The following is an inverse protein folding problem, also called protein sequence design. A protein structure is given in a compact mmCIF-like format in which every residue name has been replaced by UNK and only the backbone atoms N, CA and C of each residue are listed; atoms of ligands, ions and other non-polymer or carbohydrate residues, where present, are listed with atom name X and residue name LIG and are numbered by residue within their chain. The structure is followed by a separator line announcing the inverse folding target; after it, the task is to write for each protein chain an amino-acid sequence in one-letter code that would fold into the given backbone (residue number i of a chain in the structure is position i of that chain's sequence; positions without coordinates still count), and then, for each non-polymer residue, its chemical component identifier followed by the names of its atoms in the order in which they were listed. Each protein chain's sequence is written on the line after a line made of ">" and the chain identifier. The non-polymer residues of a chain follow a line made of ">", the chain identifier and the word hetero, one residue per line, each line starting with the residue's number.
data_IF_423633111004
#
_entry.id   IF_423633111004
#
_cell.length_a   1.000
_cell.length_b   1.000
_cell.length_c   1.000
_cell.angle_alpha   90.00
_cell.angle_beta   90.00
_cell.angle_gamma   90.00
#
_symmetry.space_group_name_H-M   'P 1'
#
loop_
_entity.id
_entity.type
_entity.pdbx_description
1 polymer ?
#
# COMPACT_ATOMS: atom_id res chain seq x y z
N UNK A 1 8.76 19.55 -36.66
CA UNK A 1 7.55 19.19 -35.49
C UNK A 1 6.74 17.78 -35.82
N UNK A 2 7.02 16.93 -36.11
CA UNK A 2 6.08 15.69 -36.14
C UNK A 2 6.43 14.75 -35.29
N UNK A 3 6.60 14.74 -34.08
CA UNK A 3 7.41 13.77 -32.71
C UNK A 3 6.03 13.49 -31.84
N UNK A 4 4.98 13.65 -32.17
CA UNK A 4 4.03 13.76 -30.91
C UNK A 4 2.87 12.48 -30.57
N UNK A 5 3.21 12.05 -32.40
CA UNK A 5 1.77 11.62 -32.90
C UNK A 5 1.05 10.51 -32.57
N UNK A 6 2.13 9.24 -32.07
CA UNK A 6 1.38 7.74 -31.65
C UNK A 6 1.33 7.39 -30.36
N UNK A 7 2.31 8.38 -29.50
CA UNK A 7 2.76 7.89 -28.06
C UNK A 7 1.22 8.88 -27.30
N UNK A 8 1.16 10.00 -27.55
CA UNK A 8 0.25 10.95 -26.94
C UNK A 8 -1.73 10.30 -27.30
N UNK A 9 -1.65 9.32 -28.57
CA UNK A 9 -2.90 8.96 -28.95
C UNK A 9 -3.33 8.02 -28.00
N UNK A 10 -2.02 6.94 -27.87
CA UNK A 10 -2.33 5.58 -26.88
C UNK A 10 -2.44 5.75 -25.15
N UNK A 11 -2.31 7.42 -24.49
CA UNK A 11 -2.85 7.73 -23.63
C UNK A 11 -4.26 8.63 -23.57
N UNK A 12 -4.29 9.46 -24.28
CA UNK A 12 -5.51 9.81 -24.50
C UNK A 12 -6.91 8.91 -23.98
N UNK A 13 -6.76 7.73 -24.63
CA UNK A 13 -7.37 6.42 -23.88
C UNK A 13 -6.97 5.57 -22.94
N UNK A 14 -6.64 6.46 -22.03
CA UNK A 14 -6.76 5.69 -20.24
C UNK A 14 -7.94 5.94 -20.45
N UNK A 15 -8.97 4.77 -21.32
CA UNK A 15 -10.34 4.50 -20.87
C UNK A 15 -11.18 4.39 -19.75
N UNK A 16 -11.89 4.57 -19.28
CA UNK A 16 -12.42 4.43 -18.09
C UNK A 16 -12.53 2.92 -17.66
N UNK A 17 -12.21 1.79 -18.65
CA UNK A 17 -12.25 0.13 -18.49
C UNK A 17 -10.89 -0.24 -18.04
N UNK A 18 -9.87 0.63 -18.76
CA UNK A 18 -8.56 0.55 -17.42
C UNK A 18 -8.42 0.65 -16.06
N UNK A 19 -9.16 1.94 -16.02
CA UNK A 19 -9.58 2.42 -14.68
C UNK A 19 -10.57 1.90 -13.77
N UNK A 20 -11.68 1.39 -14.07
CA UNK A 20 -12.29 0.63 -13.65
C UNK A 20 -11.69 -0.73 -13.53
N UNK A 21 -11.13 -1.43 -14.32
CA UNK A 21 -10.35 -2.81 -14.05
C UNK A 21 -9.35 -2.77 -12.95
N UNK A 22 -8.75 -1.31 -12.79
CA UNK A 22 -7.43 -1.26 -11.70
C UNK A 22 -7.81 -1.31 -10.32
N UNK A 23 -9.72 -0.21 -9.99
CA UNK A 23 -10.78 -0.27 -9.15
C UNK A 23 -10.72 -1.60 -8.67
N UNK A 24 -11.30 -2.62 -9.51
CA UNK A 24 -11.74 -3.63 -9.57
C UNK A 24 -10.92 -4.99 -9.09
N UNK A 25 -9.66 -4.78 -9.60
CA UNK A 25 -8.19 -5.35 -9.07
C UNK A 25 -7.98 -5.39 -8.09
N UNK A 26 -7.87 -4.14 -7.43
CA UNK A 26 -7.61 -3.15 -6.51
C UNK A 26 -8.58 -3.61 -5.18
N UNK A 27 -10.24 -3.50 -5.31
CA UNK A 27 -11.29 -3.90 -4.28
C UNK A 27 -11.63 -5.07 -4.60
N UNK A 28 -11.58 -6.23 -5.44
CA UNK A 28 -11.47 -7.35 -5.37
C UNK A 28 -10.65 -8.32 -4.89
N UNK A 29 -9.62 -8.18 -5.08
CA UNK A 29 -8.16 -8.58 -4.61
C UNK A 29 -8.54 -8.75 -3.04
N UNK A 30 -8.67 -7.55 -2.29
CA UNK A 30 -8.76 -7.94 -0.75
C UNK A 30 -9.88 -8.54 -0.36
N UNK A 31 -11.10 -8.42 -1.41
CA UNK A 31 -12.33 -9.05 -1.06
C UNK A 31 -11.76 -10.33 -1.13
N UNK A 32 -11.14 -11.21 -2.11
CA UNK A 32 -10.42 -12.66 -2.25
C UNK A 32 -10.05 -12.78 -1.55
N UNK A 33 -8.98 -12.33 -1.23
CA UNK A 33 -7.93 -12.84 0.12
C UNK A 33 -9.05 -12.74 1.49
N UNK A 34 -9.47 -11.85 1.83
CA UNK A 34 -10.53 -11.62 3.11
C UNK A 34 -10.72 -12.84 2.60
N UNK A 35 -12.21 -13.63 1.87
CA UNK A 35 -12.70 -14.89 1.77
C UNK A 35 -11.83 -16.04 1.83
N UNK A 36 -10.66 -15.92 0.64
CA UNK A 36 -10.15 -16.96 1.15
C UNK A 36 -9.09 -16.94 2.38
N UNK A 37 -8.54 -16.55 2.76
CA UNK A 37 -7.76 -16.15 4.61
C UNK A 37 -9.41 -16.68 5.24
N UNK A 38 -10.30 -16.59 5.33
CA UNK A 38 -11.74 -17.13 5.82
C UNK A 38 -11.88 -18.36 5.78
N UNK A 39 -12.23 -18.47 4.76
CA UNK A 39 -12.03 -20.24 4.32
C UNK A 39 -11.14 -21.22 4.22
N UNK A 40 -9.87 -20.75 3.85
CA UNK A 40 -8.62 -21.49 4.29
C UNK A 40 -7.65 -21.18 5.36
N UNK A 41 -7.92 -20.78 6.14
CA UNK A 41 -7.74 -20.51 7.93
C UNK A 41 -7.05 -21.89 8.39
N UNK A 42 -7.86 -23.51 7.73
CA UNK A 42 -7.39 -24.32 8.58
C UNK A 42 -5.77 -25.22 7.97
N UNK A 43 -5.36 -24.36 7.21
CA UNK A 43 -4.11 -24.62 6.76
C UNK A 43 -3.22 -23.48 6.67
N UNK A 44 -1.93 -23.95 7.50
CA UNK A 44 -0.97 -22.81 8.17
C UNK A 44 -0.16 -22.35 6.37
N UNK A 45 -0.54 -22.27 5.21
CA UNK A 45 0.21 -22.18 4.22
C UNK A 45 -0.76 -21.16 3.28
N UNK A 46 -2.22 -20.93 3.79
CA UNK A 46 -2.86 -20.19 2.72
C UNK A 46 -2.80 -18.74 3.13
N UNK A 47 -2.69 -18.54 4.73
CA UNK A 47 -2.27 -17.24 5.61
C UNK A 47 -0.74 -16.46 4.50
N UNK A 48 -0.04 -16.87 4.61
CA UNK A 48 1.20 -17.12 4.27
C UNK A 48 1.34 -16.16 2.60
N UNK A 49 0.48 -17.16 1.88
CA UNK A 49 -0.03 -16.99 0.00
C UNK A 49 -0.61 -15.62 0.26
N UNK A 50 -1.70 -15.39 0.81
CA UNK A 50 -2.64 -14.05 1.48
C UNK A 50 -2.00 -13.14 1.28
N UNK A 51 -0.98 -13.02 2.28
CA UNK A 51 0.29 -12.28 2.57
C UNK A 51 1.23 -12.06 1.09
N UNK A 52 1.80 -12.99 0.55
CA UNK A 52 2.68 -12.77 -0.59
C UNK A 52 1.56 -12.50 -1.41
N UNK A 53 0.51 -12.36 -1.85
CA UNK A 53 -0.07 -12.29 -3.25
C UNK A 53 -1.04 -10.30 -2.50
N UNK A 54 -0.81 -10.42 -1.37
CA UNK A 54 -1.27 -8.61 -1.20
C UNK A 54 -0.56 -7.70 -1.16
N UNK A 55 1.09 -8.61 -0.97
CA UNK A 55 2.51 -6.87 -0.89
C UNK A 55 2.11 -7.65 -2.60
N UNK A 56 2.67 -8.37 -3.38
CA UNK A 56 2.73 -8.51 -4.63
C UNK A 56 1.70 -7.37 -5.69
N UNK A 57 0.49 -7.99 -5.03
CA UNK A 57 -0.55 -6.81 -5.66
C UNK A 57 -0.50 -4.78 -5.69
N UNK A 58 0.09 -4.97 -4.42
CA UNK A 58 -0.08 -3.87 -4.26
C UNK A 58 1.51 -3.29 -4.32
N UNK A 59 2.14 -3.91 -4.34
CA UNK A 59 3.55 -3.33 -5.10
C UNK A 59 3.61 -3.26 -6.64
N UNK A 60 2.64 -4.36 -7.50
CA UNK A 60 2.08 -4.38 -8.65
C UNK A 60 1.29 -3.21 -9.28
N UNK A 61 0.65 -2.65 -8.45
CA UNK A 61 -0.48 -1.75 -8.58
C UNK A 61 0.72 -0.45 -8.41
N UNK A 62 0.91 -0.36 -7.25
CA UNK A 62 2.08 1.14 -7.22
C UNK A 62 2.95 0.99 -8.43
N UNK A 63 3.87 -0.17 -9.00
CA UNK A 63 4.85 0.22 -9.96
C UNK A 63 4.22 0.63 -11.20
N UNK A 64 2.99 -0.11 -11.32
CA UNK A 64 2.06 0.42 -12.53
C UNK A 64 1.88 1.98 -12.37
N UNK A 65 1.44 2.38 -11.33
CA UNK A 65 1.09 3.63 -11.12
C UNK A 65 2.28 4.42 -11.06
N UNK A 66 3.59 4.13 -10.60
CA UNK A 66 4.51 5.46 -10.87
C UNK A 66 5.08 5.11 -11.93
N UNK A 67 4.83 4.22 -13.11
CA UNK A 67 5.23 4.25 -14.70
C UNK A 67 4.23 4.90 -15.19
N UNK A 68 2.82 5.55 -15.05
CA UNK A 68 2.11 6.44 -15.32
C UNK A 68 2.25 8.02 -15.75
N UNK A 69 2.66 8.48 -14.27
CA UNK A 69 3.07 9.78 -14.61
C UNK A 69 3.88 10.45 -15.33
N UNK A 70 4.63 9.58 -16.00
CA UNK A 70 5.44 9.92 -17.02
C UNK A 70 4.78 9.65 -18.14
N UNK A 71 3.35 9.47 -18.51
CA UNK A 71 2.88 8.92 -19.40
C UNK A 71 1.83 9.61 -19.61
N UNK A 72 0.88 10.20 -18.43
CA UNK A 72 -0.63 10.52 -18.36
C UNK A 72 -0.01 12.49 -18.31
N UNK A 73 -1.15 12.99 -19.64
CA UNK A 73 -0.72 14.19 -19.55
C UNK A 73 -2.51 15.03 -18.66
N UNK A 74 -3.15 14.25 -18.13
CA UNK A 74 -4.61 14.49 -17.30
C UNK A 74 -4.04 14.44 -15.98
N UNK A 75 -4.03 15.59 -15.31
CA UNK A 75 -4.58 15.72 -13.74
C UNK A 75 -5.80 15.26 -13.53
N UNK A 76 -6.75 14.90 -13.64
CA UNK A 76 -7.50 14.10 -13.33
C UNK A 76 -7.12 12.27 -12.78
N UNK A 77 -6.75 12.02 -13.99
CA UNK A 77 -5.64 10.55 -14.33
C UNK A 77 -4.67 10.41 -13.33
N UNK A 78 -4.13 11.15 -13.41
CA UNK A 78 -2.91 11.47 -12.10
C UNK A 78 -3.57 11.41 -10.14
N UNK A 79 -4.67 12.23 -10.12
CA UNK A 79 -5.29 12.01 -9.28
C UNK A 79 -5.87 10.67 -8.86
N UNK A 80 -6.79 9.92 -9.89
CA UNK A 80 -7.44 8.49 -9.66
C UNK A 80 -5.85 7.50 -9.43
N UNK A 81 -5.21 7.86 -10.11
CA UNK A 81 -3.84 7.20 -9.73
C UNK A 81 -3.21 7.21 -8.19
N UNK A 82 -2.94 8.20 -7.35
CA UNK A 82 -2.76 8.51 -6.49
C UNK A 82 -3.33 8.06 -5.24
N UNK A 83 -4.73 7.71 -5.53
CA UNK A 83 -5.82 7.44 -4.70
C UNK A 83 -6.09 5.72 -5.02
N UNK A 84 -6.19 5.16 -6.24
CA UNK A 84 -5.21 3.74 -5.90
C UNK A 84 -4.24 3.20 -5.36
N UNK A 85 -3.15 4.12 -5.44
CA UNK A 85 -2.09 3.64 -5.02
C UNK A 85 -2.52 3.59 -2.97
N UNK A 86 -2.87 4.73 -2.89
CA UNK A 86 -3.18 4.78 -1.35
C UNK A 86 -3.43 3.82 -0.84
N UNK A 87 -5.26 3.19 -1.75
CA UNK A 87 -5.56 2.22 -1.49
C UNK A 87 -4.96 0.96 -1.18
N UNK A 88 -3.89 0.76 -2.36
CA UNK A 88 -2.66 -0.55 -2.76
C UNK A 88 -2.42 -0.61 -1.32
N UNK A 89 -1.93 0.03 -0.56
CA UNK A 89 -1.10 0.90 0.49
C UNK A 89 -2.19 -0.05 1.99
N UNK A 90 -2.92 0.28 1.98
CA UNK A 90 -4.22 -0.62 2.65
C UNK A 90 -4.25 -1.86 2.65
N UNK A 91 -4.29 -2.24 1.45
CA UNK A 91 -4.49 -3.37 1.26
C UNK A 91 -3.04 -4.23 1.75
N UNK A 92 -1.83 -3.59 1.40
CA UNK A 92 -0.42 -3.89 1.79
C UNK A 92 -0.51 -4.32 3.33
N UNK A 93 -0.99 -3.94 4.22
CA UNK A 93 -0.96 -3.27 5.20
C UNK A 93 -1.83 -4.20 5.58
N UNK A 94 -3.12 -4.73 5.42
CA UNK A 94 -3.95 -5.37 5.77
C UNK A 94 -3.32 -6.75 5.66
N UNK A 95 -2.43 -7.31 4.14
CA UNK A 95 -2.54 -8.89 3.77
C UNK A 95 -1.04 -8.68 5.28
N UNK A 96 -0.15 -8.40 5.83
CA UNK A 96 0.74 -8.10 6.28
C UNK A 96 0.37 -9.09 7.61
N UNK A 97 -1.25 -8.57 8.66
CA UNK A 97 -1.34 -8.89 9.65
C UNK A 97 -2.04 -10.09 9.47
N UNK A 98 -2.20 -11.02 8.15
CA UNK A 98 -3.26 -12.28 7.71
C UNK A 98 -2.85 -13.31 8.61
N UNK A 99 -1.33 -13.85 7.98
CA UNK A 99 -0.25 -14.68 9.28
C UNK A 99 -0.93 -15.11 10.68
N UNK A 100 -1.22 -13.87 11.27
CA UNK A 100 -1.32 -13.56 12.90
C UNK A 100 -2.91 -13.48 13.04
N UNK A 101 -3.69 -13.32 12.36
CA UNK A 101 -4.94 -12.90 12.55
C UNK A 101 -5.72 -14.58 13.84
N UNK A 102 -4.79 -15.86 13.21
CA UNK A 102 -5.69 -16.73 14.24
C UNK A 102 -6.09 -16.54 15.29
N UNK A 103 -5.27 -16.00 16.25
CA UNK A 103 -5.61 -15.62 17.80
C UNK A 103 -6.95 -14.86 17.87
N UNK A 104 -7.48 -13.50 17.24
CA UNK A 104 -8.62 -12.52 16.93
C UNK A 104 -8.94 -12.73 15.81
N UNK A 105 -9.48 -13.74 15.35
CA UNK A 105 -9.87 -13.36 13.53
C UNK A 105 -10.91 -13.15 13.49
N UNK A 106 -11.61 -12.76 14.31
CA UNK A 106 -12.74 -11.67 14.10
C UNK A 106 -12.66 -10.01 14.30
N UNK A 107 -11.73 -10.00 15.17
CA UNK A 107 -11.51 -8.71 15.68
C UNK A 107 -10.76 -8.12 14.26
N UNK A 108 -9.45 -8.73 14.24
CA UNK A 108 -8.71 -8.42 12.87
C UNK A 108 -9.50 -8.14 11.82
N UNK A 109 -9.88 -8.97 10.86
CA UNK A 109 -10.76 -8.79 10.00
C UNK A 109 -11.88 -8.44 10.21
N UNK A 110 -12.23 -7.36 10.84
CA UNK A 110 -13.18 -6.63 11.14
C UNK A 110 -12.95 -5.44 11.42
N UNK A 111 -11.81 -4.94 12.23
CA UNK A 111 -11.43 -3.77 11.93
C UNK A 111 -10.28 -3.82 10.61
N UNK A 112 -10.06 -3.87 10.06
CA UNK A 112 -9.32 -4.30 8.93
C UNK A 112 -10.31 -4.01 7.70
N UNK A 113 -11.01 -4.46 7.63
CA UNK A 113 -12.32 -4.26 6.45
C UNK A 113 -12.98 -3.10 7.37
N UNK A 114 -13.43 -2.60 8.40
CA UNK A 114 -13.88 -1.08 8.51
C UNK A 114 -12.73 0.00 8.43
N UNK A 115 -11.51 -0.21 8.25
CA UNK A 115 -10.81 1.03 7.88
C UNK A 115 -10.41 1.05 6.68
N UNK A 116 -11.01 -0.53 5.98
CA UNK A 116 -10.10 -0.92 4.42
C UNK A 116 -11.71 0.39 3.88
N UNK A 117 -12.79 -0.07 4.14
CA UNK A 117 -14.20 0.93 3.67
C UNK A 117 -14.21 1.85 4.06
N UNK A 118 -13.63 2.53 5.15
CA UNK A 118 -13.76 4.13 5.85
C UNK A 118 -12.58 4.03 4.65
N UNK A 119 -11.83 3.88 3.74
CA UNK A 119 -10.29 3.98 3.20
C UNK A 119 -10.95 4.17 2.03
N UNK A 120 -11.77 4.01 1.62
CA UNK A 120 -12.86 3.57 -0.06
C UNK A 120 -13.13 4.95 0.25
N UNK A 121 -14.44 5.08 0.91
CA UNK A 121 -15.29 6.08 1.10
C UNK A 121 -14.56 7.83 1.06
N UNK A 122 -13.29 7.54 1.59
CA UNK A 122 -12.21 8.68 1.47
C UNK A 122 -11.98 8.90 0.20
N UNK A 123 -11.80 8.06 -0.36
CA UNK A 123 -11.21 8.09 -1.51
C UNK A 123 -12.06 8.40 -2.81
N UNK A 124 -13.55 8.37 -2.58
CA UNK A 124 -14.60 8.85 -3.01
C UNK A 124 -15.22 9.81 -2.75
N UNK A 125 -14.90 10.48 -1.88
CA UNK A 125 -14.82 12.02 -1.00
C UNK A 125 -14.04 12.77 -1.54
N UNK A 126 -12.48 12.45 -2.09
CA UNK A 126 -11.63 13.28 -2.28
C UNK A 126 -10.65 13.66 -0.83
N UNK A 127 -11.18 13.22 -0.36
CA UNK A 127 -10.63 13.54 1.56
C UNK A 127 -9.24 13.31 1.41
N UNK A 128 -8.62 14.00 1.40
CA UNK A 128 -6.93 12.81 1.44
C UNK A 128 -6.18 12.86 2.89
N UNK A 129 -6.43 14.35 4.05
CA UNK A 129 -5.42 14.14 4.81
C UNK A 129 -6.34 13.14 5.81
N UNK A 130 -7.68 12.95 5.82
CA UNK A 130 -8.23 11.58 6.84
C UNK A 130 -7.52 10.43 6.27
N UNK A 131 -6.90 10.76 4.93
CA UNK A 131 -7.05 8.79 4.25
C UNK A 131 -5.62 9.12 4.72
N UNK A 132 -4.83 10.04 4.99
CA UNK A 132 -3.53 9.70 5.43
C UNK A 132 -3.48 9.06 6.96
N UNK A 133 -4.06 9.76 7.84
CA UNK A 133 -4.75 9.24 9.27
C UNK A 133 -5.35 7.86 9.38
N UNK A 134 -5.79 7.53 8.16
CA UNK A 134 -6.58 6.31 8.16
C UNK A 134 -5.54 5.20 8.11
N UNK A 135 -4.53 5.67 6.64
CA UNK A 135 -3.68 4.43 6.70
C UNK A 135 -2.76 4.26 7.71
N UNK A 136 -2.68 5.50 8.25
CA UNK A 136 -1.55 5.27 9.35
C UNK A 136 -2.06 4.84 10.66
N UNK A 137 -3.32 4.71 11.12
CA UNK A 137 -3.99 4.05 11.60
C UNK A 137 -4.23 2.53 11.51
N UNK A 138 -4.26 2.08 10.29
CA UNK A 138 -4.09 0.77 10.20
C UNK A 138 -2.43 0.43 10.12
N UNK A 139 -1.67 0.92 9.65
CA UNK A 139 -0.30 0.46 9.49
C UNK A 139 -0.15 0.56 11.45
N UNK A 140 -0.44 1.23 11.80
CA UNK A 140 0.16 1.29 13.72
C UNK A 140 -1.08 -0.01 14.36
N UNK A 141 -1.93 -0.25 13.99
CA UNK A 141 -2.95 -0.99 14.66
C UNK A 141 -2.37 -2.11 14.10
N UNK A 142 -1.64 -3.10 13.22
CA UNK A 142 -1.31 -3.92 12.19
C UNK A 142 -0.23 -4.16 12.84
N UNK A 143 0.85 -3.15 12.66
CA UNK A 143 2.08 -3.68 13.33
C UNK A 143 2.12 -3.99 14.79
N UNK A 144 1.40 -3.34 15.95
CA UNK A 144 0.99 -3.54 17.06
C UNK A 144 0.73 -5.18 17.20
N UNK A 145 -0.55 -5.05 16.45
CA UNK A 145 -0.84 -6.46 16.80
C UNK A 145 0.05 -7.91 15.89
N UNK A 146 1.00 -7.47 15.24
CA UNK A 146 1.86 -8.40 14.99
C UNK A 146 3.01 -8.29 16.36
N UNK A 147 3.21 -7.45 16.80
CA UNK A 147 4.27 -7.27 18.05
C UNK A 147 3.60 -8.00 18.65
N UNK A 148 2.47 -7.97 19.60
CA UNK A 148 1.58 -9.12 20.22
C UNK A 148 1.85 -10.58 20.27
N UNK A 149 0.73 -10.62 18.92
CA UNK A 149 1.07 -12.06 18.33
C UNK A 149 2.31 -12.92 18.41
N UNK A 150 3.49 -12.20 18.07
CA UNK A 150 4.77 -12.31 17.47
C UNK A 150 5.73 -12.75 19.28
N UNK A 151 5.23 -11.77 20.46
CA UNK A 151 5.23 -11.87 21.42
C UNK A 151 6.88 -10.58 21.70
N UNK A 152 6.58 -9.66 20.43
CA UNK A 152 7.62 -8.36 20.35
C UNK A 152 9.42 -8.91 19.72
N UNK A 153 9.20 -10.20 18.74
CA UNK A 153 9.89 -10.81 18.49
C UNK A 153 11.13 -9.96 17.82
N UNK A 154 12.43 -10.30 18.22
CA UNK A 154 13.67 -9.03 17.20
C UNK A 154 13.22 -9.31 16.03
N UNK A 155 13.17 -9.86 15.27
CA UNK A 155 13.07 -9.43 13.56
C UNK A 155 11.42 -8.72 13.41
N UNK A 156 10.78 -8.48 14.14
CA UNK A 156 9.32 -7.96 13.99
C UNK A 156 10.21 -6.70 14.57
N UNK A 157 10.91 -6.55 15.29
CA UNK A 157 11.35 -4.81 15.89
C UNK A 157 12.17 -4.60 14.60
N UNK A 158 13.08 -5.39 14.49
CA UNK A 158 14.17 -4.66 12.72
C UNK A 158 12.97 -4.52 12.09
N UNK A 159 12.23 -5.27 11.25
CA UNK A 159 11.22 -4.78 10.17
C UNK A 159 10.06 -3.72 10.81
N UNK A 160 9.80 -3.34 12.20
CA UNK A 160 9.24 -1.99 11.94
C UNK A 160 9.94 -0.83 12.24
N UNK A 161 11.12 -0.97 12.91
CA UNK A 161 12.22 -0.35 12.11
C UNK A 161 12.98 0.35 10.93
N UNK A 162 12.63 -0.89 9.70
CA UNK A 162 12.87 -0.47 8.67
C UNK A 162 11.82 0.60 7.85
N UNK A 163 10.25 0.00 8.31
CA UNK A 163 9.26 0.72 7.98
C UNK A 163 9.48 2.16 8.51
N UNK A 164 9.67 2.22 9.68
CA UNK A 164 9.75 3.56 10.24
C UNK A 164 10.95 4.90 10.00
N UNK A 165 11.98 3.71 9.65
CA UNK A 165 13.19 4.74 9.19
C UNK A 165 12.59 4.56 7.69
N UNK A 166 11.99 4.00 6.92
CA UNK A 166 11.55 4.42 5.06
C UNK A 166 11.11 5.80 5.70
N UNK A 167 9.72 5.57 6.10
CA UNK A 167 9.09 6.96 6.81
C UNK A 167 9.74 7.96 7.18
N UNK A 168 11.00 7.91 7.79
CA UNK A 168 11.42 9.02 8.77
C UNK A 168 12.66 9.67 7.53
N UNK A 169 13.08 8.92 6.65
CA UNK A 169 14.18 9.27 5.88
C UNK A 169 13.63 9.59 4.58
N UNK A 170 12.04 9.28 4.18
CA UNK A 170 11.18 10.05 3.25
C UNK A 170 10.95 11.55 3.55
N UNK A 171 10.48 11.52 4.87
CA UNK A 171 9.61 13.14 5.27
C UNK A 171 10.26 14.07 4.93
N UNK A 172 11.55 14.16 5.32
CA UNK A 172 12.09 15.73 5.05
C UNK A 172 12.23 15.79 3.42
N UNK A 173 12.21 15.00 2.89
CA UNK A 173 11.99 15.24 1.24
C UNK A 173 10.75 15.51 0.68
N UNK A 174 10.02 15.19 1.62
CA UNK A 174 8.27 15.59 1.25
C UNK A 174 8.16 16.69 1.41
N UNK A 175 8.41 17.15 3.12
CA UNK A 175 8.41 19.09 3.36
C UNK A 175 9.09 19.62 2.61
N UNK A 176 10.55 19.37 1.69
CA UNK A 176 11.07 20.35 1.42
C UNK A 176 10.62 21.12 0.01
N UNK A 177 9.43 19.72 -0.29
CA UNK A 177 8.89 19.99 -1.81
C UNK A 177 7.97 20.37 -1.58
N UNK A 178 7.37 20.72 -0.48
CA UNK A 178 5.81 21.60 -0.69
C UNK A 178 5.65 22.88 -0.14
N UNK A 179 6.98 23.35 0.09
CA UNK A 179 7.28 24.88 0.27
C UNK A 179 7.80 25.92 -1.16
N UNK A 180 6.65 26.32 -1.79
CA UNK A 180 6.49 27.35 -2.94
C UNK A 180 5.75 27.05 -4.09
N UNK A 181 4.60 26.05 -4.02
CA UNK A 181 4.03 25.86 -5.32
C UNK A 181 2.70 25.69 -5.12
N UNK A 182 1.71 25.57 -6.24
CA UNK A 182 0.40 26.61 -6.02
C UNK A 182 -0.52 24.83 -5.32
N UNK A 183 -1.52 25.04 -4.85
CA UNK A 183 -2.32 23.77 -4.34
C UNK A 183 -2.21 22.48 -4.90
N UNK A 184 -1.84 22.55 -6.31
CA UNK A 184 -1.85 21.69 -7.72
C UNK A 184 -0.83 20.29 -7.08
N UNK A 185 0.33 21.30 -6.17
CA UNK A 185 1.23 20.02 -5.27
C UNK A 185 1.15 19.36 -4.09
N UNK A 186 -0.18 20.35 -3.43
CA UNK A 186 -0.48 19.63 -2.27
C UNK A 186 -0.93 18.24 -2.12
N UNK A 187 -1.58 17.87 -3.18
CA UNK A 187 -2.03 16.68 -3.44
C UNK A 187 -1.12 15.43 -3.61
N UNK A 188 0.36 15.75 -4.13
CA UNK A 188 1.69 15.14 -4.53
C UNK A 188 2.27 15.61 -3.20
N UNK A 189 2.09 16.21 -2.15
CA UNK A 189 2.85 16.82 -0.92
C UNK A 189 2.35 15.68 0.65
N UNK A 190 1.20 15.23 -0.05
CA UNK A 190 0.77 14.16 1.17
C UNK A 190 1.36 12.46 0.62
N UNK A 191 1.34 12.51 -1.28
CA UNK A 191 1.70 11.11 -1.48
C UNK A 191 2.69 11.47 -2.37
N UNK A 192 3.99 12.09 -1.55
CA UNK A 192 4.83 12.58 -2.65
C UNK A 192 6.00 11.51 -3.69
N UNK A 193 5.69 10.18 -2.78
CA UNK A 193 6.26 9.41 -3.49
C UNK A 193 6.15 8.85 -4.67
N UNK A 194 5.20 9.77 -5.50
CA UNK A 194 4.78 9.77 -6.89
C UNK A 194 5.32 10.35 -8.18
N UNK A 195 6.39 11.30 -7.19
CA UNK A 195 6.86 12.37 -8.33
C UNK A 195 8.07 11.50 -9.28
N UNK A 196 7.90 11.90 -10.44
CA UNK A 196 8.60 11.73 -11.43
C UNK A 196 10.13 12.08 -11.77
N UNK A 197 11.02 11.17 -11.80
CA UNK A 197 12.13 11.92 -12.01
C UNK A 197 13.92 11.79 -10.91
N UNK A 198 12.95 11.95 -9.45
CA UNK A 198 13.89 11.48 -8.23
C UNK A 198 13.88 10.20 -7.48
N UNK A 199 15.06 9.62 -8.19
CA UNK A 199 15.29 7.91 -8.17
C UNK A 199 15.75 7.79 -6.35
N UNK A 200 17.11 8.61 -6.10
CA UNK A 200 17.79 8.54 -4.64
C UNK A 200 16.74 7.95 -3.47
N UNK A 201 16.23 8.77 -2.68
CA UNK A 201 15.37 8.78 -1.30
C UNK A 201 14.33 8.02 -1.77
N UNK A 202 13.34 7.70 -2.98
CA UNK A 202 12.36 6.94 -2.96
C UNK A 202 13.03 5.80 -2.77
N UNK A 203 13.56 5.13 -3.98
CA UNK A 203 14.67 3.88 -3.81
C UNK A 203 14.94 3.51 -2.21
N UNK A 204 15.34 4.33 -1.88
CA UNK A 204 15.58 4.38 -0.30
C UNK A 204 14.73 3.76 0.23
N UNK A 205 13.36 4.81 0.20
CA UNK A 205 12.41 4.02 0.63
C UNK A 205 11.76 3.13 0.44
N UNK A 206 11.66 2.46 -0.90
CA UNK A 206 10.80 1.40 -1.00
C UNK A 206 11.88 0.08 -0.65
N UNK A 207 13.00 0.35 -0.60
CA UNK A 207 14.51 -0.87 -0.20
C UNK A 207 14.16 -0.80 1.28
N UNK A 208 13.91 0.08 2.08
CA UNK A 208 13.44 0.16 3.64
C UNK A 208 12.09 -0.81 3.97
N UNK A 209 11.21 -0.41 2.94
CA UNK A 209 10.03 -1.27 2.98
C UNK A 209 10.12 -2.61 2.76
N UNK A 210 10.76 -3.10 1.67
CA UNK A 210 11.41 -4.40 1.27
C UNK A 210 11.85 -4.69 2.50
N UNK A 211 13.13 -4.33 3.10
CA UNK A 211 13.32 -5.15 4.12
C UNK A 211 12.07 -5.40 5.20
N UNK A 212 11.71 -4.45 5.66
CA UNK A 212 10.24 -4.29 6.66
C UNK A 212 9.51 -5.71 6.30
N UNK A 213 9.26 -5.74 4.76
CA UNK A 213 8.33 -6.96 4.33
C UNK A 213 9.29 -8.31 4.48
N UNK A 214 10.47 -8.39 3.99
CA UNK A 214 11.58 -9.67 4.35
C UNK A 214 11.39 -10.14 5.98
N UNK A 215 11.90 -9.15 6.86
CA UNK A 215 11.25 -8.98 8.22
C UNK A 215 9.87 -9.71 8.65
N UNK A 216 8.91 -9.31 8.57
CA UNK A 216 7.57 -9.91 8.34
C UNK A 216 7.38 -11.11 8.34
N UNK A 217 7.61 -11.30 6.70
CA UNK A 217 7.50 -12.26 6.07
C UNK A 217 8.57 -13.84 6.88
N UNK A 218 9.74 -13.46 7.50
CA UNK A 218 10.28 -14.24 8.11
C UNK A 218 9.36 -14.39 9.61
N UNK A 219 8.80 -13.36 10.33
CA UNK A 219 8.18 -13.71 12.03
C UNK A 219 6.97 -14.54 11.26
N UNK A 220 6.56 -14.49 9.91
CA UNK A 220 4.91 -15.12 10.09
C UNK A 220 5.05 -16.31 9.45
N UNK A 221 6.36 -16.89 8.97
CA UNK A 221 7.05 -18.13 8.86
C UNK A 221 6.85 -19.26 10.17
N UNK A 222 8.13 -18.49 11.21
CA UNK A 222 8.64 -18.85 12.38
C UNK A 222 7.22 -18.75 12.91
N UNK A 223 6.38 -17.98 13.24
CA UNK A 223 4.80 -17.96 13.75
C UNK A 223 4.13 -18.94 13.22
N UNK A 224 4.28 -19.43 12.11
CA UNK A 224 3.53 -20.26 11.40
C UNK A 224 3.97 -22.02 11.44
N UNK A 225 4.91 -22.16 11.97
CA UNK A 225 6.01 -23.06 12.36
C UNK A 225 6.05 -23.41 13.71
N UNK A 226 5.05 -22.89 14.40
CA UNK A 226 5.14 -23.09 15.79
C UNK A 226 6.35 -22.67 16.33
N UNK A 227 7.46 -21.69 15.83
CA UNK A 227 9.13 -21.50 16.27
C UNK A 227 8.74 -20.30 16.79
N UNK A 228 8.83 -20.40 18.52
CA UNK A 228 8.49 -19.06 18.90
C UNK A 228 10.28 -18.43 19.19
#
# INVERSE_FOLDING_TARGET
>A
MEGISAHARFYKEMSWGRLALMILVTCLLPFVALTTGLLTSTSARAPLLCLLLGKFISYASSAFLHKSPTTSSSQLTHGYACQVDTFSICVSIFATGIPFASLHTAAFYGASGAIMALCAVLIATKAERPRLFVTLAQFISTVTFIGYVSSWHHVWVAGTLAYIGGFACYSPVAMRNGKGRTLVDATIESVPWHRIGRYGCHEDFHLLLLVGDICCFIVAITYSLGLK
#
